data_IF_389169572826
#
_entry.id   IF_389169572826
#
_cell.length_a   1.000
_cell.length_b   1.000
_cell.length_c   1.000
_cell.angle_alpha   90.00
_cell.angle_beta   90.00
_cell.angle_gamma   90.00
#
_symmetry.space_group_name_H-M   'P 1'
#
loop_
_entity.id
_entity.type
_entity.pdbx_description
1 polymer ?
#
# COMPACT_ATOMS: atom_id res chain seq x y z
N UNK A 1 -13.82 6.31 37.45
CA UNK A 1 -12.46 6.47 36.66
C UNK A 1 -11.67 6.79 37.49
N UNK A 2 -10.36 6.09 37.00
CA UNK A 2 -8.95 7.08 38.24
C UNK A 2 -9.01 8.51 38.10
N UNK A 3 -8.42 9.33 38.64
CA UNK A 3 -7.98 10.23 38.79
C UNK A 3 -6.56 10.65 37.84
N UNK A 4 -7.19 11.54 36.72
CA UNK A 4 -5.68 12.00 35.60
C UNK A 4 -4.95 12.73 36.03
N UNK A 5 -3.91 12.57 37.19
CA UNK A 5 -2.94 13.62 37.56
C UNK A 5 -1.47 14.27 36.40
N UNK A 6 -1.61 15.74 36.30
CA UNK A 6 -1.02 16.38 35.18
C UNK A 6 -2.05 16.05 33.93
N UNK A 7 -3.07 15.91 33.90
CA UNK A 7 -4.15 16.59 32.45
C UNK A 7 -3.91 17.90 32.56
N UNK A 8 -3.75 18.56 31.18
CA UNK A 8 -3.87 19.72 30.57
C UNK A 8 -5.74 20.03 30.48
N UNK A 9 -5.55 21.59 31.18
CA UNK A 9 -7.19 21.72 31.15
C UNK A 9 -6.85 22.95 30.87
N UNK A 10 -7.38 23.62 29.58
CA UNK A 10 -7.20 25.02 28.95
C UNK A 10 -8.35 25.67 28.49
N UNK A 11 -8.28 26.71 28.38
CA UNK A 11 -9.45 27.21 26.93
C UNK A 11 -8.93 27.94 25.78
N UNK A 12 -9.49 26.98 24.85
CA UNK A 12 -9.53 27.09 23.80
C UNK A 12 -8.82 28.69 23.20
N UNK A 13 -7.54 29.27 22.58
CA UNK A 13 -7.68 30.42 22.04
C UNK A 13 -7.70 31.76 23.08
N UNK A 14 -7.44 31.19 24.31
CA UNK A 14 -6.89 32.05 25.16
C UNK A 14 -5.20 31.22 25.78
N UNK A 15 -4.45 32.09 26.83
CA UNK A 15 -3.40 31.83 27.81
C UNK A 15 -3.88 31.02 28.84
N UNK A 16 -4.89 30.98 29.41
CA UNK A 16 -5.68 30.37 30.63
C UNK A 16 -5.48 28.83 30.48
N UNK A 17 -5.17 28.44 31.58
CA UNK A 17 -5.41 26.67 31.51
C UNK A 17 -4.21 26.27 32.93
N UNK A 18 -4.79 25.06 33.37
CA UNK A 18 -4.32 24.45 34.56
C UNK A 18 -4.12 23.02 34.61
N UNK A 19 -3.08 22.33 35.08
CA UNK A 19 -2.58 20.58 35.02
C UNK A 19 -3.82 20.63 36.22
N UNK A 20 -4.01 19.27 35.77
CA UNK A 20 -5.09 18.51 37.10
C UNK A 20 -4.18 17.99 38.20
N UNK A 21 -4.13 18.43 39.60
CA UNK A 21 -3.51 17.40 40.81
C UNK A 21 -3.64 16.27 40.60
N UNK A 22 -2.78 15.76 41.85
CA UNK A 22 -2.64 14.46 42.17
C UNK A 22 -4.28 13.41 42.39
N UNK A 23 -5.20 14.21 43.06
CA UNK A 23 -6.88 13.95 43.09
C UNK A 23 -7.39 14.28 41.94
N UNK A 24 -7.02 14.55 40.45
CA UNK A 24 -7.60 14.69 39.38
C UNK A 24 -8.41 16.15 38.85
N UNK A 25 -7.97 16.96 40.40
CA UNK A 25 -9.24 18.15 40.25
C UNK A 25 -8.11 19.16 39.73
N UNK A 26 -8.51 20.11 38.90
CA UNK A 26 -8.23 21.16 38.37
C UNK A 26 -8.89 22.80 38.67
N UNK A 27 -8.63 23.85 38.85
CA UNK A 27 -8.75 24.70 39.01
C UNK A 27 -7.83 25.83 37.89
N UNK A 28 -9.02 26.70 37.14
CA UNK A 28 -8.64 27.64 36.61
C UNK A 28 -8.94 29.09 36.91
N UNK A 29 -7.97 30.04 37.15
CA UNK A 29 -8.46 31.03 38.25
C UNK A 29 -8.24 32.62 36.77
N UNK A 30 -9.17 33.43 37.54
CA UNK A 30 -9.46 34.52 36.50
C UNK A 30 -9.79 34.57 35.04
N UNK A 31 -11.00 33.71 35.31
CA UNK A 31 -11.68 33.48 33.49
C UNK A 31 -12.58 34.85 33.92
N UNK A 32 -12.39 35.39 32.66
CA UNK A 32 -13.35 36.47 32.45
C UNK A 32 -14.53 36.03 32.01
N UNK A 33 -16.12 36.40 32.43
CA UNK A 33 -17.20 36.14 31.68
C UNK A 33 -17.32 35.70 30.61
N UNK A 34 -17.90 35.01 29.94
CA UNK A 34 -18.03 34.60 28.66
C UNK A 34 -18.20 32.99 28.10
N UNK A 35 -18.31 32.90 26.74
CA UNK A 35 -18.23 31.58 26.58
C UNK A 35 -17.41 30.86 25.98
N UNK A 36 -16.58 30.01 26.36
CA UNK A 36 -15.53 29.25 26.29
C UNK A 36 -15.05 27.51 25.75
N UNK A 37 -14.49 27.07 24.80
CA UNK A 37 -14.44 26.01 24.81
C UNK A 37 -13.31 25.55 25.76
N UNK A 38 -13.69 24.70 26.56
CA UNK A 38 -12.51 24.12 27.58
C UNK A 38 -12.00 22.86 27.08
N UNK A 39 -10.74 22.92 26.58
CA UNK A 39 -10.28 21.22 26.20
C UNK A 39 -9.31 20.71 27.45
N UNK A 40 -9.67 19.61 27.33
CA UNK A 40 -8.57 18.34 28.30
C UNK A 40 -8.22 17.80 27.57
N UNK A 41 -7.16 17.76 27.88
CA UNK A 41 -5.79 16.64 27.21
C UNK A 41 -4.98 16.03 28.13
N UNK A 42 -4.76 15.15 27.87
CA UNK A 42 -3.62 13.83 28.99
C UNK A 42 -2.86 12.74 27.78
N UNK A 43 -1.92 12.76 28.13
CA UNK A 43 -1.17 11.44 27.56
C UNK A 43 -1.44 10.57 27.81
N UNK A 44 -1.75 9.50 26.16
CA UNK A 44 -2.18 8.55 26.31
C UNK A 44 -4.25 8.76 26.35
N UNK A 45 -4.78 9.67 26.32
CA UNK A 45 -6.14 10.03 25.97
C UNK A 45 -6.71 10.65 25.16
N UNK A 46 -7.80 10.56 24.47
CA UNK A 46 -8.38 11.19 23.32
C UNK A 46 -8.45 12.87 23.94
N UNK A 47 -8.05 13.75 23.25
CA UNK A 47 -8.86 15.20 23.67
C UNK A 47 -10.50 15.23 23.70
N UNK A 48 -10.57 15.75 24.96
CA UNK A 48 -12.01 16.14 24.71
C UNK A 48 -12.42 17.54 24.99
N UNK A 49 -13.34 18.04 24.02
CA UNK A 49 -13.62 19.46 24.37
C UNK A 49 -15.41 19.31 24.69
N UNK A 50 -15.06 20.71 24.89
CA UNK A 50 -16.54 21.00 25.90
C UNK A 50 -16.57 22.17 26.01
N UNK A 51 -18.23 23.06 25.47
CA UNK A 51 -18.19 24.25 25.94
C UNK A 51 -18.98 24.76 27.33
N UNK A 52 -18.65 25.29 28.00
CA UNK A 52 -18.35 25.95 29.18
C UNK A 52 -18.86 27.51 29.39
N UNK A 53 -19.71 27.92 30.33
CA UNK A 53 -20.25 29.45 30.28
C UNK A 53 -19.50 29.67 31.56
N UNK A 54 -19.34 30.56 31.55
CA UNK A 54 -18.40 31.10 32.91
C UNK A 54 -19.46 32.74 32.62
N UNK A 55 -19.55 33.00 34.19
CA UNK A 55 -20.92 33.74 34.67
C UNK A 55 -20.07 34.75 36.23
N UNK A 56 -21.04 35.18 36.97
CA UNK A 56 -20.24 35.61 38.05
C UNK A 56 -20.19 34.85 39.37
N UNK A 57 -20.40 33.55 38.61
CA UNK A 57 -20.13 32.48 39.56
C UNK A 57 -19.03 31.50 39.19
N UNK A 58 -18.52 30.41 40.30
CA UNK A 58 -17.89 29.26 39.43
C UNK A 58 -18.66 28.49 38.98
N UNK A 59 -17.80 28.31 37.82
CA UNK A 59 -18.60 27.20 36.87
C UNK A 59 -17.75 25.80 37.04
N UNK A 60 -18.43 24.78 37.01
CA UNK A 60 -17.70 23.40 37.54
C UNK A 60 -18.23 22.62 35.90
N UNK A 61 -17.26 21.71 35.29
CA UNK A 61 -16.69 21.24 34.60
C UNK A 61 -16.11 19.94 34.55
N UNK A 62 -16.74 18.75 34.71
CA UNK A 62 -16.30 17.50 35.15
C UNK A 62 -16.26 16.81 33.42
N UNK A 63 -14.74 15.82 33.27
CA UNK A 63 -14.81 15.28 31.86
C UNK A 63 -14.12 13.78 32.44
N UNK A 64 -14.29 13.04 31.63
CA UNK A 64 -13.96 12.07 31.32
C UNK A 64 -13.35 11.45 30.36
N UNK A 65 -12.08 11.22 30.25
CA UNK A 65 -11.15 11.30 29.05
C UNK A 65 -11.19 9.97 28.87
N UNK A 66 -11.14 9.10 27.33
CA UNK A 66 -11.44 8.01 26.98
C UNK A 66 -10.04 7.94 26.71
N UNK A 67 -9.40 6.54 26.78
CA UNK A 67 -8.30 6.19 26.03
C UNK A 67 -8.11 6.62 24.74
N UNK A 68 -6.81 7.64 24.33
CA UNK A 68 -6.53 7.25 23.26
C UNK A 68 -6.27 6.10 22.54
N UNK A 69 -6.63 5.09 21.82
CA UNK A 69 -6.15 4.12 21.00
C UNK A 69 -4.54 5.18 20.62
N UNK A 70 -3.85 4.28 20.98
CA UNK A 70 -2.05 4.99 20.76
C UNK A 70 -1.84 5.08 19.40
N UNK A 71 -2.32 5.59 18.71
CA UNK A 71 -1.68 6.04 17.53
C UNK A 71 -0.32 6.25 17.31
N UNK A 72 0.52 6.47 18.46
CA UNK A 72 1.86 6.29 18.40
C UNK A 72 2.65 5.82 18.71
N UNK A 73 2.48 4.92 19.87
CA UNK A 73 3.26 4.37 20.74
C UNK A 73 3.52 2.80 19.94
N UNK A 74 2.27 2.54 19.72
CA UNK A 74 2.48 1.17 19.40
C UNK A 74 3.35 0.63 17.93
N UNK A 75 3.11 1.87 17.45
CA UNK A 75 4.11 2.29 16.15
C UNK A 75 5.44 2.60 16.61
N UNK A 76 6.00 2.47 17.77
CA UNK A 76 7.48 2.70 17.98
C UNK A 76 8.26 1.51 18.30
N UNK A 77 7.58 0.23 18.14
CA UNK A 77 8.66 -1.34 17.80
C UNK A 77 9.65 -0.96 17.23
N UNK A 78 9.87 -0.26 15.87
CA UNK A 78 11.26 -0.69 15.57
C UNK A 78 12.35 0.06 15.09
N UNK A 79 11.93 1.61 16.38
CA UNK A 79 12.53 2.30 16.26
C UNK A 79 13.02 3.19 14.91
N UNK A 80 12.10 3.22 13.73
CA UNK A 80 12.47 3.53 12.60
C UNK A 80 11.18 4.76 12.68
N UNK A 81 10.41 5.20 13.70
CA UNK A 81 9.41 6.15 13.09
C UNK A 81 9.86 7.22 13.10
N UNK A 82 9.48 8.04 12.16
CA UNK A 82 10.25 9.76 12.34
C UNK A 82 8.85 10.16 12.98
N UNK A 83 9.30 10.78 13.77
CA UNK A 83 8.79 11.59 14.74
C UNK A 83 8.37 13.53 14.29
N UNK A 84 7.48 13.82 13.56
CA UNK A 84 7.34 14.85 13.36
C UNK A 84 8.58 16.02 13.85
N UNK A 85 8.85 17.30 13.69
CA UNK A 85 9.25 18.28 14.61
C UNK A 85 10.52 18.05 15.36
N UNK A 86 10.72 16.34 15.70
CA UNK A 86 11.64 15.88 16.91
C UNK A 86 13.08 15.17 16.14
N UNK A 87 12.62 14.62 14.68
CA UNK A 87 14.06 13.61 13.87
C UNK A 87 14.19 15.14 13.08
N UNK A 88 15.68 15.64 12.89
CA UNK A 88 16.19 16.12 12.32
C UNK A 88 17.10 16.42 10.89
N UNK A 89 15.61 15.49 10.07
CA UNK A 89 15.79 14.45 8.61
C UNK A 89 14.82 15.16 7.88
N UNK A 90 15.22 15.70 6.42
CA UNK A 90 13.75 15.67 5.69
C UNK A 90 12.88 14.63 5.48
N UNK A 91 11.41 14.92 5.48
CA UNK A 91 11.03 13.72 5.70
C UNK A 91 9.54 14.39 5.15
N UNK A 92 8.38 13.12 4.71
CA UNK A 92 7.60 13.49 4.64
C UNK A 92 6.73 11.85 5.05
N UNK A 93 5.59 12.76 5.54
CA UNK A 93 4.69 11.60 6.07
C UNK A 93 2.80 11.64 5.40
N UNK A 94 2.57 10.58 4.79
CA UNK A 94 1.23 10.38 4.32
C UNK A 94 0.38 9.58 5.27
N UNK A 95 -0.69 10.12 5.85
CA UNK A 95 -1.71 9.39 6.44
C UNK A 95 -2.25 8.36 6.22
N UNK A 96 -3.45 7.31 6.58
CA UNK A 96 -4.19 6.87 6.30
C UNK A 96 -4.93 7.09 5.58
N UNK A 97 -5.75 8.32 5.86
CA UNK A 97 -6.75 9.49 5.29
C UNK A 97 -6.17 9.77 3.81
N UNK A 98 -5.07 10.05 3.70
CA UNK A 98 -4.25 10.50 2.54
C UNK A 98 -4.12 9.08 1.56
N UNK A 99 -3.98 8.25 2.13
CA UNK A 99 -4.42 6.76 1.14
C UNK A 99 -5.67 6.61 0.99
N UNK A 100 -6.59 6.17 1.64
CA UNK A 100 -7.94 6.37 1.37
C UNK A 100 -8.33 7.00 0.22
N UNK A 101 -8.08 7.97 0.22
CA UNK A 101 -8.59 9.15 -0.54
C UNK A 101 -8.07 9.22 -1.92
N UNK A 102 -6.76 9.10 -2.38
CA UNK A 102 -6.00 9.12 -3.17
C UNK A 102 -5.41 8.09 -4.12
N UNK A 103 -6.16 6.60 -3.34
CA UNK A 103 -5.11 5.88 -4.39
C UNK A 103 -6.23 5.50 -5.12
N UNK A 104 -7.24 4.88 -4.52
CA UNK A 104 -8.67 4.71 -5.61
C UNK A 104 -8.07 3.64 -6.34
N UNK A 105 -8.09 3.80 -7.79
CA UNK A 105 -7.36 2.58 -8.66
C UNK A 105 -5.90 2.77 -8.75
N UNK A 106 -5.61 3.48 -8.66
CA UNK A 106 -3.95 3.70 -8.84
C UNK A 106 -3.27 3.04 -7.91
N UNK A 107 -1.45 2.75 -8.13
CA UNK A 107 -1.27 1.68 -7.44
C UNK A 107 -0.31 3.19 -5.94
N UNK A 108 -0.14 2.42 -4.88
CA UNK A 108 0.41 3.01 -3.84
C UNK A 108 1.32 4.14 -3.91
N UNK A 109 2.43 3.97 -5.14
CA UNK A 109 3.33 4.69 -5.41
C UNK A 109 2.71 6.17 -5.89
N UNK A 110 1.61 6.21 -6.78
CA UNK A 110 1.20 7.51 -6.72
C UNK A 110 0.68 8.40 -5.80
N UNK A 111 0.25 7.93 -5.02
CA UNK A 111 0.23 8.61 -3.97
C UNK A 111 1.31 9.35 -3.13
N UNK A 112 2.55 8.40 -2.99
CA UNK A 112 4.04 8.68 -2.37
C UNK A 112 4.22 10.37 -3.28
N UNK A 113 3.89 10.23 -4.64
CA UNK A 113 4.23 11.61 -5.78
C UNK A 113 3.93 12.52 -4.93
N UNK A 114 2.33 12.81 -3.69
CA UNK A 114 2.57 13.81 -3.25
C UNK A 114 3.23 14.54 -2.18
N UNK A 115 4.36 13.92 -1.96
CA UNK A 115 5.44 14.33 -0.98
C UNK A 115 6.26 14.45 -2.12
N UNK A 116 7.21 15.99 -1.50
CA UNK A 116 7.96 16.54 -2.26
C UNK A 116 9.13 16.13 -2.52
N UNK A 117 9.70 15.99 -3.88
CA UNK A 117 10.97 15.50 -4.34
C UNK A 117 10.78 14.03 -4.29
N UNK A 118 9.47 13.69 -4.24
CA UNK A 118 9.33 11.91 -4.97
C UNK A 118 8.36 12.20 -6.40
N UNK A 119 8.83 11.20 -7.19
CA UNK A 119 8.50 11.09 -8.65
C UNK A 119 8.19 9.85 -8.42
N UNK A 120 6.92 9.15 -9.40
CA UNK A 120 6.65 8.39 -10.62
C UNK A 120 6.35 7.95 -11.23
N UNK A 121 6.58 6.68 -12.21
CA UNK A 121 6.49 6.54 -13.48
C UNK A 121 5.34 5.21 -13.22
N UNK A 122 4.10 5.30 -14.42
CA UNK A 122 3.30 4.16 -14.46
C UNK A 122 4.36 3.30 -15.99
N UNK A 123 5.56 2.73 -16.04
CA UNK A 123 6.35 2.71 -17.03
C UNK A 123 5.72 1.64 -17.82
N UNK A 124 4.78 0.81 -17.50
CA UNK A 124 4.04 -0.40 -18.61
C UNK A 124 2.52 -0.56 -18.51
N UNK A 125 2.17 0.84 -18.04
CA UNK A 125 0.52 1.36 -18.03
C UNK A 125 -0.37 0.07 -17.08
N UNK A 126 0.20 -0.39 -16.78
CA UNK A 126 -0.51 -1.63 -16.17
C UNK A 126 -0.48 -1.45 -14.45
N UNK A 127 -1.23 -2.03 -13.43
CA UNK A 127 -1.19 -2.67 -12.21
C UNK A 127 0.07 -2.97 -11.78
N UNK A 128 1.11 -2.31 -10.88
CA UNK A 128 2.09 -2.83 -10.15
C UNK A 128 3.70 -2.76 -10.91
N UNK A 129 3.66 -2.35 -12.40
CA UNK A 129 5.52 -1.71 -12.81
C UNK A 129 5.50 -0.57 -12.93
N UNK A 130 4.85 -0.10 -12.13
CA UNK A 130 4.77 1.64 -11.54
C UNK A 130 6.74 1.29 -10.77
N UNK A 131 7.56 3.08 -10.84
CA UNK A 131 8.45 3.21 -9.92
C UNK A 131 8.33 4.11 -9.51
N UNK A 132 8.87 4.66 -8.18
CA UNK A 132 9.69 5.62 -7.37
C UNK A 132 10.85 5.95 -7.72
N UNK A 133 10.89 7.36 -7.86
CA UNK A 133 12.21 8.34 -7.61
C UNK A 133 11.90 9.22 -6.35
N UNK A 134 12.99 9.19 -5.38
CA UNK A 134 13.23 9.82 -4.48
C UNK A 134 14.42 11.22 -4.82
N UNK A 135 14.22 12.53 -5.15
CA UNK A 135 15.40 13.61 -5.48
C UNK A 135 16.27 12.88 -6.97
N UNK A 136 15.51 12.02 -7.71
CA UNK A 136 16.07 11.93 -9.04
C UNK A 136 17.23 10.56 -8.72
N UNK A 137 17.12 9.85 -7.54
CA UNK A 137 17.55 8.43 -7.12
C UNK A 137 16.54 7.56 -7.88
N UNK A 138 16.89 6.61 -8.49
CA UNK A 138 16.37 5.42 -8.81
C UNK A 138 15.93 4.70 -7.49
N UNK A 139 15.38 4.01 -7.21
CA UNK A 139 14.24 2.88 -6.65
C UNK A 139 15.52 2.08 -5.99
N UNK A 140 16.67 1.63 -6.80
CA UNK A 140 17.84 1.19 -6.49
C UNK A 140 18.68 1.77 -5.30
N UNK A 141 18.84 2.81 -5.32
CA UNK A 141 19.38 3.37 -4.39
C UNK A 141 18.37 3.99 -3.42
N UNK A 142 17.14 3.52 -2.68
CA UNK A 142 16.58 3.58 -2.11
C UNK A 142 16.01 2.72 -1.42
N UNK A 143 15.92 2.69 0.01
CA UNK A 143 15.33 1.21 0.96
C UNK A 143 13.76 1.51 0.96
N UNK A 144 13.01 0.45 0.92
CA UNK A 144 11.72 0.63 1.13
C UNK A 144 11.96 -0.61 2.31
N UNK A 145 10.75 -0.21 3.33
CA UNK A 145 10.83 -1.29 4.37
C UNK A 145 8.83 -1.00 4.92
N UNK A 146 8.84 -2.19 5.34
CA UNK A 146 7.39 -2.76 5.64
C UNK A 146 7.71 -3.66 7.05
N UNK A 147 6.73 -2.46 8.06
CA UNK A 147 7.20 -2.50 9.22
C UNK A 147 8.09 -2.84 9.58
N UNK A 148 9.92 -1.97 9.34
CA UNK A 148 10.98 -2.00 9.50
C UNK A 148 11.39 -3.14 9.06
N UNK A 149 11.19 -4.21 8.08
CA UNK A 149 11.42 -4.66 7.10
C UNK A 149 12.02 -4.69 5.88
N UNK A 150 12.99 -5.15 5.79
CA UNK A 150 13.57 -4.37 3.65
C UNK A 150 12.67 -5.99 3.40
N UNK A 151 12.25 -4.87 2.23
CA UNK A 151 11.48 -5.15 0.79
C UNK A 151 11.87 -5.34 -0.73
N UNK A 152 13.12 -4.68 -0.68
CA UNK A 152 13.41 -4.53 -2.19
C UNK A 152 14.11 -5.71 -2.08
N UNK A 153 13.81 -6.13 -3.62
CA UNK A 153 14.54 -7.64 -4.34
C UNK A 153 16.19 -7.57 -3.96
N UNK A 154 16.69 -9.07 -3.60
CA UNK A 154 17.92 -8.91 -2.74
C UNK A 154 19.04 -9.27 -4.04
N UNK A 155 18.26 -9.31 -5.19
CA UNK A 155 19.09 -8.85 -6.30
C UNK A 155 19.66 -7.88 -7.52
N UNK A 156 18.68 -7.35 -7.13
CA UNK A 156 19.04 -5.71 -8.06
C UNK A 156 18.64 -4.52 -7.49
N UNK A 157 18.35 -4.57 -6.15
CA UNK A 157 17.80 -3.83 -5.16
C UNK A 157 16.46 -2.65 -5.69
N UNK A 158 15.77 -3.85 -6.95
CA UNK A 158 14.60 -3.07 -7.05
C UNK A 158 13.42 -3.03 -6.01
N UNK A 159 12.03 -2.24 -6.29
CA UNK A 159 10.84 -2.84 -5.44
C UNK A 159 9.78 -3.21 -6.77
N UNK A 160 9.18 -4.44 -6.62
CA UNK A 160 8.16 -4.64 -7.52
C UNK A 160 6.87 -4.24 -6.74
N UNK A 161 6.46 -3.02 -7.41
CA UNK A 161 5.13 -2.87 -6.35
C UNK A 161 3.93 -3.99 -6.26
N UNK A 162 3.98 -4.47 -7.77
CA UNK A 162 3.18 -5.82 -7.96
C UNK A 162 3.18 -6.82 -6.91
N UNK A 163 4.15 -6.81 -6.05
CA UNK A 163 3.80 -8.04 -5.08
C UNK A 163 3.22 -7.47 -4.03
N UNK A 164 3.31 -6.11 -3.56
CA UNK A 164 2.63 -5.59 -2.52
C UNK A 164 1.19 -5.05 -2.92
N UNK A 165 0.31 -5.45 -3.86
CA UNK A 165 -0.89 -5.02 -4.29
C UNK A 165 -1.68 -4.82 -2.66
N UNK A 166 -2.54 -4.00 -2.69
CA UNK A 166 -3.08 -4.02 -1.62
C UNK A 166 -2.68 -3.26 -0.21
N UNK A 167 -1.26 -3.15 0.01
CA UNK A 167 -0.98 -2.17 0.99
C UNK A 167 -1.30 -0.80 1.01
N UNK A 168 -2.10 -0.18 0.58
CA UNK A 168 -2.87 1.26 0.63
C UNK A 168 -3.80 0.87 1.77
N UNK A 169 -4.12 -0.33 1.38
CA UNK A 169 -5.49 -0.61 2.53
C UNK A 169 -5.67 -0.94 3.94
N UNK A 170 -3.74 -1.34 4.07
CA UNK A 170 -3.30 -1.98 5.09
C UNK A 170 -2.45 -0.57 6.57
N UNK A 171 -1.54 0.26 5.36
CA UNK A 171 -1.13 1.49 5.72
C UNK A 171 -1.57 2.31 6.32
N UNK A 172 -0.99 2.41 8.07
CA UNK A 172 -1.66 3.41 8.82
C UNK A 172 -0.77 4.73 8.61
N UNK A 173 0.22 4.86 7.78
CA UNK A 173 1.38 5.72 7.27
C UNK A 173 2.38 5.09 6.38
N UNK A 174 2.60 6.04 5.30
CA UNK A 174 3.83 6.36 4.82
C UNK A 174 4.99 7.58 5.29
N UNK A 175 6.03 6.87 5.71
CA UNK A 175 7.48 7.55 5.85
C UNK A 175 7.97 7.88 4.87
N UNK A 176 8.19 9.40 4.20
CA UNK A 176 9.33 9.07 3.20
C UNK A 176 10.47 10.04 4.02
N UNK A 177 11.92 9.56 4.34
CA UNK A 177 12.92 10.47 4.20
C UNK A 177 13.90 10.40 3.17
N UNK A 178 14.18 11.42 3.25
CA UNK A 178 14.74 12.02 1.69
C UNK A 178 16.40 11.93 2.20
N UNK A 179 17.08 11.56 1.06
CA UNK A 179 18.54 11.27 1.29
C UNK A 179 19.00 10.49 2.06
N UNK A 180 20.44 10.39 3.00
CA UNK A 180 21.16 9.66 4.02
C UNK A 180 20.53 9.89 4.84
N UNK A 181 19.82 8.86 5.61
CA UNK A 181 18.81 8.82 6.91
C UNK A 181 19.62 7.51 7.90
N UNK A 182 19.02 8.42 8.65
CA UNK A 182 19.32 7.12 10.14
C UNK A 182 18.70 6.16 9.96
N UNK A 183 18.71 5.16 9.72
CA UNK A 183 18.02 4.25 9.74
C UNK A 183 18.65 3.35 10.21
N UNK A 184 18.49 2.62 11.54
CA UNK A 184 19.22 2.13 12.04
C UNK A 184 19.38 0.38 11.55
N UNK A 185 18.28 -0.06 10.52
CA UNK A 185 18.06 -1.25 9.99
C UNK A 185 18.29 -1.61 8.85
N UNK A 186 18.64 -0.46 7.72
CA UNK A 186 18.89 -0.64 6.54
C UNK A 186 20.42 0.43 6.52
N UNK A 187 21.46 -0.68 5.45
CA UNK A 187 22.70 0.09 5.30
C UNK A 187 22.27 1.88 4.52
N UNK A 188 22.98 3.06 4.59
CA UNK A 188 22.18 3.86 4.03
C UNK A 188 22.04 4.41 2.52
N UNK A 189 21.11 4.69 2.20
CA UNK A 189 20.79 4.74 1.00
C UNK A 189 20.98 6.12 0.35
N UNK A 190 21.55 6.57 -0.20
CA UNK A 190 21.99 7.74 -1.31
C UNK A 190 20.25 8.61 -1.17
N UNK A 191 19.27 7.56 -2.28
CA UNK A 191 17.71 8.64 -2.54
C UNK A 191 17.31 8.82 -1.27
N UNK A 192 16.95 7.80 -0.22
CA UNK A 192 16.43 7.60 1.06
C UNK A 192 15.90 6.47 1.21
N UNK A 193 14.87 6.67 2.32
CA UNK A 193 14.24 5.67 2.91
C UNK A 193 12.45 5.99 2.50
N UNK A 194 12.10 4.35 2.41
CA UNK A 194 10.47 4.65 2.17
C UNK A 194 10.13 3.85 3.47
N UNK A 195 9.03 4.08 4.62
CA UNK A 195 8.71 3.13 5.83
C UNK A 195 7.02 2.94 5.55
N UNK A 196 6.56 2.05 5.06
CA UNK A 196 5.29 1.41 5.04
C UNK A 196 4.70 1.17 6.40
N UNK A 197 4.27 1.51 6.97
CA UNK A 197 3.86 1.18 8.58
C UNK A 197 2.03 0.80 8.19
N UNK A 198 1.67 -0.81 9.50
CA UNK A 198 0.90 -1.02 9.43
C UNK A 198 0.96 -1.88 11.04
N UNK A 199 -0.46 -1.92 11.38
CA UNK A 199 -0.66 -2.37 12.69
C UNK A 199 -1.59 -2.46 13.49
N UNK A 200 -2.24 -3.59 13.83
CA UNK A 200 -3.31 -3.99 14.79
C UNK A 200 -3.66 -2.85 16.05
N UNK A 201 -2.65 -3.03 16.48
CA UNK A 201 -2.69 -1.86 18.06
C UNK A 201 -3.28 -1.05 18.16
N UNK A 202 -3.22 -0.12 16.82
CA UNK A 202 -3.57 1.40 16.45
C UNK A 202 -5.17 1.26 16.09
N UNK A 203 -5.87 -0.39 15.48
CA UNK A 203 -6.97 -0.16 15.14
C UNK A 203 -7.88 0.15 15.70
N UNK A 204 -9.58 1.16 15.51
CA UNK A 204 -10.36 1.17 16.41
C UNK A 204 -11.29 -0.63 16.17
N UNK A 205 -11.93 -0.82 16.96
CA UNK A 205 -12.42 -2.15 16.81
C UNK A 205 -13.71 -1.93 15.85
N UNK A 206 -13.63 -2.34 14.66
CA UNK A 206 -14.30 -1.91 13.31
C UNK A 206 -14.62 -3.43 12.64
N UNK A 207 -15.39 -3.33 11.90
CA UNK A 207 -15.73 -4.19 10.56
C UNK A 207 -15.87 -3.46 9.73
N UNK A 208 -14.97 -3.52 8.26
CA UNK A 208 -15.14 -2.36 7.15
C UNK A 208 -15.45 -3.64 5.75
N UNK A 209 -16.08 -3.07 5.00
CA UNK A 209 -16.38 -3.26 3.61
C UNK A 209 -16.34 -2.10 2.73
N UNK A 210 -15.25 -2.20 1.74
CA UNK A 210 -15.02 -1.43 0.48
C UNK A 210 -15.31 -1.59 -0.35
N UNK A 211 -16.23 -0.97 -1.78
CA UNK A 211 -16.21 -1.73 -2.75
C UNK A 211 -15.94 0.12 -3.85
N UNK A 212 -14.62 -0.38 -4.07
CA UNK A 212 -13.93 0.37 -5.51
C UNK A 212 -14.39 0.25 -6.59
N UNK A 213 -14.39 0.90 -7.48
CA UNK A 213 -15.49 0.89 -9.03
C UNK A 213 -14.55 1.43 -10.16
N UNK A 214 -14.50 1.84 -11.20
CA UNK A 214 -13.20 2.44 -11.74
C UNK A 214 -13.15 2.70 -13.72
N UNK A 215 -12.42 3.11 -13.99
CA UNK A 215 -12.44 3.35 -15.86
C UNK A 215 -11.52 1.62 -16.25
N UNK A 216 -12.19 0.94 -17.30
CA UNK A 216 -11.49 -0.42 -17.79
C UNK A 216 -11.83 -1.47 -16.82
N UNK A 217 -13.19 -1.36 -16.15
CA UNK A 217 -13.94 -2.51 -15.63
C UNK A 217 -13.05 -2.22 -14.37
N UNK A 218 -12.16 -2.06 -13.69
CA UNK A 218 -11.59 -1.72 -12.38
C UNK A 218 -12.67 -2.12 -11.38
N UNK A 219 -12.72 -3.07 -10.91
CA UNK A 219 -13.28 -3.83 -9.29
C UNK A 219 -12.72 -4.28 -8.36
N UNK A 220 -12.36 -3.26 -6.70
CA UNK A 220 -11.85 -4.09 -5.88
C UNK A 220 -13.08 -4.35 -5.03
N UNK A 221 -12.57 -5.29 -3.96
CA UNK A 221 -13.93 -5.45 -2.97
C UNK A 221 -12.74 -6.01 -1.80
N UNK A 222 -12.66 -5.26 -0.54
CA UNK A 222 -11.89 -5.32 0.50
C UNK A 222 -12.80 -5.17 1.53
N UNK A 223 -12.17 -6.23 2.41
CA UNK A 223 -12.79 -6.57 4.11
C UNK A 223 -12.04 -6.51 5.20
N UNK A 224 -12.35 -5.59 6.03
CA UNK A 224 -11.07 -5.63 6.97
C UNK A 224 -11.86 -5.64 8.70
N UNK A 225 -11.21 -6.17 9.53
CA UNK A 225 -11.83 -6.53 10.49
C UNK A 225 -10.83 -6.26 11.64
N UNK A 226 -11.04 -5.53 12.85
CA UNK A 226 -10.63 -5.36 14.00
C UNK A 226 -10.96 -5.15 14.92
N UNK A 227 -9.90 -6.16 16.42
CA UNK A 227 -10.99 -6.21 17.44
C UNK A 227 -11.00 -5.02 18.14
N UNK A 228 -9.89 -3.79 17.88
CA UNK A 228 -9.22 -3.11 18.68
C UNK A 228 -8.85 -3.49 19.99
N UNK A 229 -7.85 -2.73 20.36
CA UNK A 229 -7.20 -3.26 21.71
C UNK A 229 -7.99 -3.15 22.89
N UNK A 230 -7.86 -5.21 23.71
CA UNK A 230 -8.90 -5.78 24.45
C UNK A 230 -8.19 -5.16 26.06
N UNK A 231 -8.86 -5.45 26.64
CA UNK A 231 -8.68 -4.97 27.99
C UNK A 231 -7.29 -6.14 28.70
N UNK A 232 -7.38 -7.36 28.01
CA UNK A 232 -6.28 -8.16 28.47
C UNK A 232 -4.82 -7.87 27.37
N UNK A 233 -4.82 -6.63 26.54
CA UNK A 233 -3.44 -6.63 25.92
C UNK A 233 -3.31 -6.89 24.52
N UNK A 234 -4.79 -7.77 24.04
CA UNK A 234 -4.40 -8.10 22.56
C UNK A 234 -5.25 -7.68 21.73
N UNK A 235 -4.63 -7.60 20.45
CA UNK A 235 -5.19 -6.81 19.48
C UNK A 235 -5.38 -8.37 18.47
N UNK A 236 -6.17 -8.16 17.32
CA UNK A 236 -5.90 -8.61 16.54
C UNK A 236 -6.80 -7.61 15.00
N UNK A 237 -6.14 -7.80 13.90
CA UNK A 237 -6.48 -7.33 12.35
C UNK A 237 -6.35 -8.28 11.46
N UNK A 238 -7.28 -8.30 10.48
CA UNK A 238 -6.82 -8.57 9.30
C UNK A 238 -8.00 -7.77 8.14
N UNK A 239 -7.20 -8.42 7.26
CA UNK A 239 -7.53 -7.60 5.83
C UNK A 239 -7.90 -8.73 4.73
N UNK A 240 -8.49 -8.55 3.86
CA UNK A 240 -8.24 -9.93 2.51
C UNK A 240 -9.38 -8.70 1.23
N UNK A 241 -8.90 -8.81 0.11
CA UNK A 241 -9.39 -8.25 -0.92
C UNK A 241 -8.70 -8.85 -1.98
N UNK A 242 -9.95 -8.77 -3.39
CA UNK A 242 -9.60 -8.59 -4.61
C UNK A 242 -9.85 -8.04 -5.55
N UNK A 243 -8.94 -7.77 -6.24
CA UNK A 243 -9.04 -6.78 -7.36
C UNK A 243 -9.12 -7.40 -9.07
N UNK A 244 -10.03 -7.07 -9.81
CA UNK A 244 -10.20 -7.19 -11.04
C UNK A 244 -9.77 -6.12 -11.82
N UNK A 245 -8.53 -5.74 -13.43
CA UNK A 245 -9.13 -4.96 -13.65
C UNK A 245 -8.45 -5.28 -15.37
N UNK A 246 -8.79 -4.38 -16.69
CA UNK A 246 -8.43 -5.17 -17.61
C UNK A 246 -6.89 -3.78 -18.01
N UNK A 247 -6.98 -2.92 -17.35
CA UNK A 247 -5.75 -1.88 -17.88
C UNK A 247 -6.55 -1.03 -18.36
N UNK A 248 -5.40 0.28 -18.20
CA UNK A 248 -5.81 1.18 -18.88
C UNK A 248 -5.04 0.67 -20.82
N UNK A 249 -3.75 0.27 -20.64
CA UNK A 249 -3.19 -0.53 -21.63
C UNK A 249 -3.75 -1.64 -22.20
N UNK A 250 -4.39 -1.81 -23.53
CA UNK A 250 -4.61 -2.83 -24.17
C UNK A 250 -3.45 -3.84 -23.84
N UNK A 251 -3.95 -5.33 -23.26
CA UNK A 251 -3.56 -6.41 -22.75
C UNK A 251 -3.12 -6.29 -21.29
N UNK A 252 -2.78 -5.21 -20.84
CA UNK A 252 -2.93 -4.82 -19.19
C UNK A 252 -3.38 -5.83 -17.99
N UNK A 253 -3.97 -6.16 -18.37
CA UNK A 253 -4.91 -6.76 -17.39
C UNK A 253 -4.29 -6.91 -16.01
N UNK A 254 -4.87 -7.01 -14.70
CA UNK A 254 -4.43 -7.80 -13.41
C UNK A 254 -5.74 -8.01 -12.82
N UNK A 255 -4.99 -9.00 -11.89
CA UNK A 255 -6.09 -9.97 -11.24
C UNK A 255 -5.00 -10.17 -9.77
N UNK A 256 -5.41 -9.63 -8.93
CA UNK A 256 -4.84 -9.57 -7.92
C UNK A 256 -5.76 -9.83 -6.17
N UNK A 257 -5.45 -10.65 -5.28
CA UNK A 257 -5.55 -10.86 -4.30
C UNK A 257 -4.32 -10.60 -3.10
N UNK A 258 -5.20 -9.55 -1.58
CA UNK A 258 -4.49 -9.26 -1.19
C UNK A 258 -4.67 -10.10 0.42
N UNK A 259 -3.73 -10.29 1.24
CA UNK A 259 -4.11 -10.59 2.81
C UNK A 259 -2.87 -9.83 3.44
N UNK A 260 -3.85 -9.64 4.89
CA UNK A 260 -3.08 -9.21 5.99
C UNK A 260 -4.00 -9.79 7.38
N UNK A 261 -2.58 -10.42 7.72
CA UNK A 261 -3.50 -10.23 9.43
C UNK A 261 -2.17 -9.96 10.02
N UNK A 262 -2.47 -9.46 11.78
CA UNK A 262 -1.98 -9.12 12.73
C UNK A 262 -2.37 -9.07 13.69
N UNK A 263 -1.66 -9.42 15.07
CA UNK A 263 -1.91 -10.03 16.30
C UNK A 263 -0.75 -9.16 17.09
N UNK A 264 -1.58 -8.21 18.02
CA UNK A 264 -0.45 -7.69 19.31
C UNK A 264 -0.82 -8.24 20.44
N UNK A 265 0.00 -7.95 21.48
CA UNK A 265 0.14 -8.43 22.58
C UNK A 265 0.70 -7.67 23.34
N UNK A 266 0.68 -6.61 24.41
CA UNK A 266 0.72 -6.69 25.97
C UNK A 266 1.04 -6.74 26.65
N UNK A 267 1.84 -7.87 27.56
CA UNK A 267 2.08 -8.21 28.97
C UNK A 267 3.10 -7.65 29.67
N UNK A 268 3.23 -8.19 31.01
CA UNK A 268 4.63 -8.03 31.90
C UNK A 268 4.30 -6.41 32.58
N UNK A 269 2.56 -5.85 33.06
CA UNK A 269 2.48 -4.76 33.24
C UNK A 269 3.23 -3.63 32.52
N UNK A 270 3.33 -3.82 30.71
CA UNK A 270 2.95 -2.90 29.60
C UNK A 270 4.36 -2.64 29.15
N UNK A 271 5.28 -3.62 30.04
CA UNK A 271 7.00 -3.76 30.17
C UNK A 271 7.40 -4.63 28.21
N UNK A 272 6.51 -5.31 28.19
CA UNK A 272 7.01 -5.89 26.84
C UNK A 272 5.46 -5.78 26.10
N UNK A 273 5.88 -6.18 24.97
CA UNK A 273 5.25 -5.59 23.54
C UNK A 273 5.71 -6.78 21.97
N UNK A 274 4.36 -7.48 21.95
CA UNK A 274 4.84 -8.69 20.57
C UNK A 274 3.44 -8.58 19.78
N UNK A 275 4.50 -8.38 18.56
CA UNK A 275 3.46 -7.57 17.44
C UNK A 275 3.82 -8.97 16.20
N UNK A 276 3.04 -9.53 15.34
CA UNK A 276 3.17 -10.03 14.80
C UNK A 276 2.18 -10.16 13.40
N UNK A 277 2.93 -10.22 12.83
CA UNK A 277 2.34 -9.40 11.36
C UNK A 277 2.50 -10.84 9.80
N UNK A 278 1.78 -11.16 9.44
CA UNK A 278 1.69 -11.63 7.58
C UNK A 278 1.29 -10.71 6.63
N UNK A 279 1.54 -10.64 6.13
CA UNK A 279 1.34 -10.35 4.76
C UNK A 279 1.60 -10.82 3.03
N UNK A 280 0.91 -10.53 2.34
CA UNK A 280 0.99 -10.96 0.73
C UNK A 280 -0.10 -11.18 0.05
N UNK A 281 0.00 -10.80 -1.35
CA UNK A 281 -0.54 -10.32 -2.56
C UNK A 281 -0.11 -11.20 -4.01
N UNK A 282 -0.93 -12.78 -3.92
CA UNK A 282 -0.87 -13.35 -4.80
C UNK A 282 -1.30 -12.38 -5.50
N UNK A 283 -0.40 -12.08 -7.18
CA UNK A 283 -1.26 -11.41 -8.63
C UNK A 283 -0.64 -12.18 -9.11
N UNK A 284 -1.73 -11.82 -11.00
CA UNK A 284 -1.10 -11.88 -12.16
C UNK A 284 -1.61 -10.98 -12.75
N UNK A 285 -0.79 -10.44 -14.11
CA UNK A 285 -1.07 -9.32 -14.83
C UNK A 285 -0.40 -9.16 -16.02
N UNK A 286 -1.14 -8.96 -17.05
CA UNK A 286 -0.49 -8.51 -18.33
C UNK A 286 0.59 -7.68 -18.70
N UNK A 287 1.22 -7.51 -19.18
CA UNK A 287 2.36 -6.49 -19.09
C UNK A 287 2.72 -5.84 -20.65
N UNK A 288 2.91 -4.52 -20.43
CA UNK A 288 3.00 -4.20 -21.82
C UNK A 288 4.42 -4.00 -22.49
N UNK A 289 4.69 -4.30 -23.74
CA UNK A 289 6.58 -4.41 -24.27
C UNK A 289 6.80 -3.23 -23.97
N UNK A 290 7.86 -2.88 -23.51
CA UNK A 290 8.50 -1.25 -23.47
C UNK A 290 8.96 -0.98 -24.61
N UNK A 291 9.99 -2.28 -25.02
CA UNK A 291 10.54 -2.67 -26.53
C UNK A 291 9.92 -2.07 -27.80
N UNK A 292 8.46 -1.78 -27.69
CA UNK A 292 7.69 -1.47 -28.99
C UNK A 292 6.44 -0.13 -28.82
N UNK A 293 6.90 0.74 -28.35
CA UNK A 293 6.29 1.94 -28.75
C UNK A 293 6.25 2.14 -30.26
N UNK A 294 6.12 1.29 -31.38
CA UNK A 294 6.23 1.47 -32.55
C UNK A 294 5.89 2.89 -33.09
N UNK A 295 7.19 3.46 -33.98
CA UNK A 295 6.83 4.72 -34.34
C UNK A 295 5.96 5.11 -35.49
N UNK A 296 5.40 5.83 -36.36
CA UNK A 296 5.27 5.98 -37.63
C UNK A 296 6.15 5.65 -38.45
N UNK A 297 7.59 5.61 -38.54
CA UNK A 297 8.44 4.90 -39.56
C UNK A 297 8.79 3.55 -38.87
N UNK A 298 8.81 2.90 -37.86
CA UNK A 298 8.59 1.47 -37.56
C UNK A 298 7.60 0.84 -38.77
N UNK A 299 6.04 1.16 -38.56
CA UNK A 299 4.92 0.68 -39.24
C UNK A 299 4.99 0.47 -40.50
N UNK A 300 5.63 1.75 -41.45
CA UNK A 300 6.43 1.61 -42.77
C UNK A 300 7.42 0.84 -43.10
N UNK A 301 8.61 0.49 -42.31
CA UNK A 301 9.36 -0.42 -42.10
C UNK A 301 8.86 -1.87 -42.22
N UNK A 302 8.12 -2.05 -41.52
CA UNK A 302 7.26 -3.36 -41.69
C UNK A 302 6.11 -4.27 -42.75
N UNK A 303 6.56 -3.13 -44.38
CA UNK A 303 6.22 -3.20 -45.26
C UNK A 303 4.15 -3.05 -45.63
N UNK A 304 4.29 -2.60 -44.49
CA UNK A 304 2.39 -1.89 -44.42
C UNK A 304 2.20 -1.06 -45.49
N UNK A 305 1.86 -1.12 -46.62
CA UNK A 305 1.70 -0.63 -47.61
C UNK A 305 0.53 0.71 -47.83
N UNK A 306 -0.28 0.30 -46.21
CA UNK A 306 -1.18 0.97 -46.63
C UNK A 306 -1.86 1.36 -44.81
N UNK A 307 -0.56 1.92 -44.38
CA UNK A 307 -0.32 2.99 -42.82
C UNK A 307 -1.41 4.10 -42.86
N UNK A 308 -2.14 4.58 -43.93
CA UNK A 308 -2.73 5.76 -43.97
C UNK A 308 -4.57 5.63 -44.27
N UNK A 309 -4.36 4.19 -43.83
CA UNK A 309 -5.89 3.42 -44.38
C UNK A 309 -5.78 2.30 -43.07
N UNK A 310 -5.28 1.71 -42.15
CA UNK A 310 -5.75 1.00 -40.65
C UNK A 310 -6.05 2.49 -39.50
N UNK A 311 -7.61 2.32 -40.14
CA UNK A 311 -8.63 2.63 -39.05
C UNK A 311 -8.10 2.11 -37.33
N UNK A 312 -7.51 1.09 -37.76
CA UNK A 312 -7.77 0.40 -36.49
C UNK A 312 -6.67 0.95 -35.83
N UNK A 313 -5.49 1.10 -36.17
CA UNK A 313 -4.38 1.62 -36.16
C UNK A 313 -4.58 3.18 -35.43
N UNK A 314 -5.31 4.18 -35.75
CA UNK A 314 -5.96 5.06 -35.02
C UNK A 314 -6.97 5.10 -33.84
N UNK A 315 -7.70 4.01 -33.80
CA UNK A 315 -8.73 3.95 -32.91
C UNK A 315 -7.62 3.33 -31.53
N UNK A 316 -6.58 2.80 -31.58
CA UNK A 316 -5.66 2.66 -30.69
C UNK A 316 -4.87 4.02 -30.17
N UNK A 317 -5.26 4.61 -29.27
CA UNK A 317 -4.59 5.44 -28.93
C UNK A 317 -3.46 5.21 -28.42
N UNK A 318 -2.00 5.94 -28.62
CA UNK A 318 -0.92 5.59 -28.75
C UNK A 318 -0.63 5.37 -27.50
N UNK A 319 -0.99 6.20 -26.40
CA UNK A 319 -1.11 6.14 -24.80
C UNK A 319 -1.44 4.51 -24.57
N UNK A 320 -2.43 3.70 -25.29
CA UNK A 320 -3.15 2.18 -24.66
C UNK A 320 -2.48 1.16 -25.52
N UNK A 321 -1.57 1.25 -26.60
CA UNK A 321 -1.51 0.71 -27.47
C UNK A 321 0.08 -0.16 -26.31
N UNK A 322 -0.41 -1.45 -26.55
CA UNK A 322 0.55 -3.28 -26.26
C UNK A 322 0.88 -3.61 -27.02
N UNK A 323 2.00 -3.79 -27.87
CA UNK A 323 2.31 -4.81 -28.84
C UNK A 323 2.54 -6.52 -28.09
N UNK A 324 2.42 -6.81 -27.21
CA UNK A 324 2.77 -7.71 -26.74
C UNK A 324 1.16 -9.02 -26.39
N UNK A 325 0.27 -8.41 -26.89
CA UNK A 325 -1.02 -9.19 -26.35
C UNK A 325 -1.57 -8.92 -28.11
N UNK A 326 -2.91 -10.11 -28.95
CA UNK A 326 -3.20 -10.43 -29.36
C UNK A 326 -5.02 -10.79 -29.37
N UNK A 327 -5.73 -10.31 -30.29
CA UNK A 327 -7.52 -10.59 -30.39
C UNK A 327 -7.08 -12.10 -30.85
N UNK A 328 -8.11 -12.97 -30.29
CA UNK A 328 -8.60 -14.67 -30.51
C UNK A 328 -9.91 -14.44 -31.33
N UNK A 329 -10.21 -15.72 -31.73
CA UNK A 329 -11.82 -15.87 -31.70
C UNK A 329 -11.92 -16.80 -30.87
N UNK A 330 -13.12 -16.99 -30.17
CA UNK A 330 -13.65 -17.79 -29.41
C UNK A 330 -13.17 -19.37 -29.56
N UNK A 331 -13.08 -19.75 -30.92
CA UNK A 331 -13.14 -20.95 -31.32
C UNK A 331 -11.40 -21.18 -30.89
N UNK A 332 -10.48 -20.04 -31.46
CA UNK A 332 -9.07 -20.13 -30.92
C UNK A 332 -8.83 -19.77 -29.34
N UNK A 333 -9.73 -19.29 -28.87
CA UNK A 333 -9.15 -19.18 -27.27
C UNK A 333 -9.92 -20.42 -26.55
N UNK A 334 -10.61 -21.11 -27.14
CA UNK A 334 -10.55 -22.54 -26.35
C UNK A 334 -9.81 -23.21 -26.75
N UNK A 335 -9.73 -23.45 -27.58
CA UNK A 335 -8.34 -24.51 -28.39
C UNK A 335 -7.33 -24.33 -27.80
N UNK A 336 -6.57 -23.15 -27.31
CA UNK A 336 -5.34 -22.86 -27.02
C UNK A 336 -5.32 -22.69 -25.43
N UNK A 337 -6.77 -22.94 -24.48
CA UNK A 337 -7.05 -23.32 -23.62
C UNK A 337 -6.65 -24.35 -23.06
N UNK A 338 -7.69 -25.26 -24.02
CA UNK A 338 -7.62 -26.89 -23.66
C UNK A 338 -6.43 -27.87 -24.34
N UNK A 339 -5.51 -26.85 -25.03
CA UNK A 339 -4.35 -27.94 -25.59
C UNK A 339 -3.12 -26.94 -25.21
N UNK A 340 -3.06 -25.82 -24.68
CA UNK A 340 -1.37 -25.66 -25.04
C UNK A 340 -1.15 -24.72 -23.91
N UNK A 341 -2.17 -23.43 -23.72
CA UNK A 341 -1.21 -22.10 -23.37
C UNK A 341 -2.55 -21.41 -22.67
N UNK A 342 -3.65 -21.88 -22.23
CA UNK A 342 -4.47 -21.14 -21.02
C UNK A 342 -4.61 -20.83 -19.73
N UNK A 343 -4.72 -21.83 -18.72
CA UNK A 343 -4.12 -21.95 -17.79
C UNK A 343 -3.36 -22.74 -17.39
N UNK A 344 -1.71 -22.72 -16.63
CA UNK A 344 -0.72 -23.19 -16.66
C UNK A 344 -1.04 -23.86 -15.00
N UNK A 345 -0.39 -24.81 -14.73
CA UNK A 345 -0.40 -24.93 -13.26
C UNK A 345 1.06 -24.39 -12.67
N UNK A 346 0.96 -23.51 -11.82
CA UNK A 346 2.32 -22.67 -11.56
C UNK A 346 2.72 -23.79 -10.38
N UNK A 347 3.86 -23.20 -9.81
CA UNK A 347 4.55 -23.84 -8.53
C UNK A 347 4.02 -23.50 -7.57
N UNK A 348 3.15 -22.24 -7.74
CA UNK A 348 2.87 -21.67 -6.07
C UNK A 348 1.23 -22.10 -5.98
N UNK A 349 1.06 -23.08 -4.85
CA UNK A 349 -0.13 -22.61 -4.46
C UNK A 349 -1.43 -22.06 -4.49
N UNK A 350 -0.57 -21.07 -4.31
CA UNK A 350 -2.05 -19.65 -4.22
C UNK A 350 -2.56 -18.90 -5.56
N UNK A 351 -1.12 -19.45 -6.70
CA UNK A 351 -2.02 -19.25 -7.95
C UNK A 351 -2.80 -20.00 -8.65
N UNK A 352 -2.41 -21.81 -8.19
CA UNK A 352 -3.67 -22.90 -8.81
C UNK A 352 -4.79 -22.36 -7.99
N UNK A 353 -4.61 -22.32 -6.73
CA UNK A 353 -6.38 -22.26 -5.85
C UNK A 353 -6.75 -20.84 -5.97
N UNK A 354 -6.66 -19.98 -6.24
CA UNK A 354 -7.04 -18.67 -6.21
C UNK A 354 -7.30 -18.03 -7.90
N UNK A 355 -6.48 -18.81 -8.96
CA UNK A 355 -6.78 -18.29 -10.18
C UNK A 355 -6.95 -19.43 -11.42
N UNK A 356 -7.22 -20.60 -11.10
CA UNK A 356 -6.73 -22.24 -11.71
C UNK A 356 -5.70 -22.26 -12.52
N UNK A 357 -4.29 -21.41 -11.80
CA UNK A 357 -3.14 -21.27 -12.55
C UNK A 357 -2.46 -20.09 -13.11
N UNK A 358 -1.58 -20.06 -13.98
CA UNK A 358 -1.57 -18.78 -14.75
C UNK A 358 -1.60 -18.63 -16.03
N UNK A 359 -2.42 -17.44 -15.86
CA UNK A 359 -3.51 -16.86 -17.35
C UNK A 359 -2.20 -16.74 -18.42
N UNK A 360 -2.64 -17.33 -19.52
CA UNK A 360 -1.74 -16.69 -20.52
C UNK A 360 -2.92 -16.12 -21.52
N UNK A 361 -3.91 -16.29 -21.84
CA UNK A 361 -5.19 -16.08 -22.15
C UNK A 361 -6.35 -15.67 -21.24
N UNK A 362 -7.45 -14.83 -21.78
CA UNK A 362 -7.84 -13.83 -21.05
C UNK A 362 -9.43 -13.53 -21.77
N UNK A 363 -10.25 -14.09 -21.38
CA UNK A 363 -11.94 -13.00 -22.06
C UNK A 363 -12.15 -11.79 -21.08
N UNK A 364 -12.09 -10.62 -21.89
CA UNK A 364 -12.51 -9.46 -21.82
C UNK A 364 -13.77 -8.82 -22.09
N UNK A 365 -14.70 -8.75 -21.35
CA UNK A 365 -15.88 -8.49 -22.20
C UNK A 365 -16.20 -9.68 -23.61
N UNK A 366 -16.55 -9.00 -24.67
CA UNK A 366 -16.68 -9.90 -25.57
C UNK A 366 -15.02 -10.00 -26.34
N UNK A 367 -14.31 -9.79 -25.86
CA UNK A 367 -12.40 -10.34 -26.55
C UNK A 367 -12.45 -11.50 -25.59
N UNK A 368 -11.74 -11.82 -26.79
CA UNK A 368 -10.82 -13.19 -26.19
C UNK A 368 -9.52 -12.40 -26.57
N UNK A 369 -8.50 -12.73 -25.48
CA UNK A 369 -7.32 -11.90 -25.53
C UNK A 369 -6.21 -13.20 -25.24
N UNK A 370 -4.74 -13.07 -26.16
CA UNK A 370 -3.47 -13.76 -25.71
C UNK A 370 -3.20 -12.48 -25.17
N UNK A 371 -2.16 -12.82 -23.96
CA UNK A 371 -0.43 -12.16 -23.98
C UNK A 371 0.49 -12.80 -23.64
N UNK A 372 1.72 -12.24 -24.72
CA UNK A 372 3.02 -13.00 -24.36
C UNK A 372 3.31 -12.95 -23.11
N UNK A 373 3.16 -11.97 -22.10
CA UNK A 373 4.24 -10.87 -21.11
C UNK A 373 3.09 -10.89 -20.17
N UNK A 374 3.20 -12.35 -19.58
CA UNK A 374 2.09 -12.00 -17.89
C UNK A 374 3.28 -12.35 -16.74
N UNK A 375 3.11 -11.85 -15.96
CA UNK A 375 3.88 -11.37 -14.58
C UNK A 375 3.08 -12.26 -14.01
N UNK A 376 3.83 -12.78 -12.88
CA UNK A 376 2.88 -13.84 -11.44
C UNK A 376 3.68 -13.76 -10.56
N UNK A 377 2.81 -13.36 -9.26
CA UNK A 377 4.06 -13.33 -8.00
C UNK A 377 3.11 -13.63 -6.78
N UNK A 378 3.91 -14.53 -6.06
CA UNK A 378 3.85 -14.60 -4.69
C UNK A 378 4.54 -13.85 -3.44
N UNK A 379 4.83 -13.26 -3.20
CA UNK A 379 5.92 -13.01 -1.86
C UNK A 379 5.32 -12.76 -0.26
N UNK A 380 4.84 -14.06 0.08
CA UNK A 380 4.48 -13.40 1.62
C UNK A 380 5.69 -12.70 2.44
N UNK A 381 5.27 -12.30 3.16
CA UNK A 381 6.02 -11.63 4.03
C UNK A 381 5.73 -11.87 5.72
N UNK A 382 6.34 -11.97 6.41
CA UNK A 382 6.00 -12.45 7.82
C UNK A 382 7.38 -11.78 8.80
N UNK A 383 6.72 -11.22 10.01
CA UNK A 383 7.37 -10.67 10.76
C UNK A 383 6.65 -11.33 12.52
N UNK A 384 7.68 -11.08 13.40
CA UNK A 384 7.55 -11.06 14.87
C UNK A 384 8.51 -10.17 15.53
N UNK A 385 7.89 -8.91 16.10
CA UNK A 385 8.73 -8.00 16.63
C UNK A 385 8.18 -8.05 18.07
N UNK A 386 9.30 -8.15 18.50
CA UNK A 386 9.27 -8.21 20.63
C UNK A 386 10.05 -6.52 20.80
N UNK A 387 9.54 -5.96 21.92
CA UNK A 387 10.30 -4.39 22.14
C UNK A 387 10.07 -5.27 23.81
N UNK A 388 10.77 -5.01 24.47
CA UNK A 388 11.08 -4.85 26.15
C UNK A 388 11.64 -3.51 26.82
N UNK A 389 11.08 -2.68 27.21
CA UNK A 389 11.01 -1.87 28.07
C UNK A 389 11.73 -2.13 29.45
N UNK A 390 12.66 -2.37 29.38
CA UNK A 390 13.55 -3.06 30.89
C UNK A 390 13.44 -1.73 31.76
N UNK A 391 13.98 -0.73 31.45
CA UNK A 391 13.21 0.65 32.52
C UNK A 391 12.43 2.08 31.42
N UNK A 392 12.64 2.83 32.13
CA UNK A 392 12.58 4.31 31.48
C UNK A 392 13.63 4.96 30.84
N UNK A 393 14.50 4.20 30.87
CA UNK A 393 15.92 4.77 29.95
C UNK A 393 16.48 3.49 28.68
N UNK A 394 16.20 2.51 29.27
CA UNK A 394 16.38 1.15 28.24
C UNK A 394 15.51 0.28 27.34
N UNK A 395 15.69 -0.02 26.53
CA UNK A 395 14.54 -0.55 25.67
C UNK A 395 15.64 -1.94 25.38
N UNK A 396 15.15 -3.09 24.93
CA UNK A 396 15.58 -3.87 23.38
C UNK A 396 14.46 -3.94 22.86
N UNK A 397 15.12 -4.26 21.24
CA UNK A 397 13.71 -4.60 20.37
C UNK A 397 14.53 -5.62 19.40
N UNK A 398 13.79 -6.29 19.65
CA UNK A 398 14.44 -7.69 18.51
C UNK A 398 13.03 -7.77 17.35
N UNK A 399 13.62 -7.93 16.08
CA UNK A 399 12.72 -8.56 14.98
C UNK A 399 13.05 -9.99 14.24
N UNK A 400 12.33 -10.73 14.39
CA UNK A 400 12.86 -11.63 13.60
C UNK A 400 11.72 -11.71 12.29
N UNK A 401 11.79 -11.52 10.98
CA UNK A 401 11.14 -11.64 9.71
C UNK A 401 11.62 -12.77 8.53
N UNK A 402 10.61 -13.17 7.65
CA UNK A 402 11.08 -13.97 6.76
C UNK A 402 10.05 -13.99 5.85
N UNK A 403 10.64 -14.07 4.28
CA UNK A 403 9.30 -14.30 3.06
C UNK A 403 10.21 -15.43 2.51
N UNK A 404 9.18 -16.14 1.44
CA UNK A 404 9.83 -17.29 0.50
C UNK A 404 8.51 -16.52 -1.12
N UNK A 405 9.19 -15.59 -1.73
CA UNK A 405 8.88 -15.42 -3.25
C UNK A 405 8.72 -17.04 -4.04
N UNK A 406 7.29 -16.99 -4.68
CA UNK A 406 7.22 -17.44 -6.04
C UNK A 406 6.66 -16.74 -6.89
N UNK A 407 7.25 -16.94 -7.90
CA UNK A 407 6.93 -16.38 -9.24
C UNK A 407 7.72 -16.34 -10.46
N UNK A 408 7.20 -15.57 -11.72
CA UNK A 408 7.84 -15.78 -13.18
C UNK A 408 6.83 -14.73 -13.44
N UNK A 409 7.51 -14.41 -15.09
CA UNK A 409 7.15 -13.76 -15.95
C UNK A 409 7.23 -15.05 -17.84
N UNK A 410 6.16 -14.51 -18.43
CA UNK A 410 6.52 -15.14 -19.67
C UNK A 410 6.96 -14.19 -20.38
N UNK A 411 7.44 -14.62 -21.65
CA UNK A 411 7.88 -13.69 -22.78
C UNK A 411 7.86 -14.46 -24.30
N UNK A 412 7.94 -13.74 -25.86
CA UNK A 412 8.06 -14.64 -26.65
C UNK A 412 9.46 -15.18 -27.11
N UNK A 413 9.36 -16.53 -26.92
CA UNK A 413 10.42 -16.90 -27.87
C UNK A 413 10.81 -16.99 -29.02
N UNK A 414 11.80 -15.74 -28.75
CA UNK A 414 12.75 -15.67 -30.03
C UNK A 414 12.48 -15.55 -31.70
N UNK A 415 11.29 -15.05 -32.23
CA UNK A 415 10.88 -14.95 -33.32
C UNK A 415 9.81 -14.05 -33.77
N UNK A 416 10.00 -12.48 -33.39
CA UNK A 416 8.97 -11.43 -33.32
C UNK A 416 8.60 -10.80 -34.83
N UNK A 417 9.76 -11.54 -35.77
CA UNK A 417 9.70 -10.78 -37.13
C UNK A 417 8.56 -11.64 -38.06
N UNK A 418 7.98 -12.56 -38.07
CA UNK A 418 7.04 -13.53 -38.66
C UNK A 418 5.73 -13.66 -38.81
N UNK A 419 4.86 -13.67 -37.72
CA UNK A 419 3.71 -13.69 -37.47
C UNK A 419 2.81 -12.21 -36.88
N UNK A 420 3.10 -11.46 -37.24
CA UNK A 420 2.61 -10.20 -37.24
C UNK A 420 1.05 -10.47 -37.87
N UNK A 421 -0.23 -10.21 -37.30
CA UNK A 421 -1.38 -9.84 -38.05
C UNK A 421 -1.92 -8.54 -39.02
N UNK A 422 -2.65 -8.86 -39.93
CA UNK A 422 -2.91 -7.44 -40.92
C UNK A 422 -3.24 -6.62 -40.07
N UNK A 423 -3.68 -6.30 -39.08
CA UNK A 423 -3.69 -5.40 -37.81
C UNK A 423 -2.63 -4.70 -37.17
N UNK A 424 -1.23 -5.09 -37.46
CA UNK A 424 -0.32 -4.88 -36.76
C UNK A 424 0.09 -5.50 -35.33
N UNK A 425 -1.18 -6.30 -34.74
CA UNK A 425 -0.72 -6.87 -33.73
C UNK A 425 -0.18 -8.59 -34.32
N UNK A 426 0.76 -9.14 -33.19
CA UNK A 426 1.38 -10.67 -33.21
C UNK A 426 0.13 -11.72 -33.39
N UNK A 427 0.10 -12.28 -34.61
CA UNK A 427 -0.87 -13.57 -34.91
C UNK A 427 -0.35 -14.72 -34.24
N UNK A 428 -0.58 -14.82 -32.88
CA UNK A 428 -0.30 -16.03 -31.97
C UNK A 428 -0.57 -17.25 -32.05
N UNK A 429 -1.93 -17.29 -32.73
CA UNK A 429 -2.29 -18.77 -33.66
C UNK A 429 -1.63 -18.92 -34.54
N UNK A 430 -0.96 -18.51 -35.40
CA UNK A 430 -0.13 -18.87 -35.95
C UNK A 430 1.27 -19.22 -35.34
N UNK A 431 2.21 -18.80 -34.33
CA UNK A 431 2.65 -19.13 -33.72
C UNK A 431 2.91 -20.72 -33.11
N UNK A 432 1.59 -21.03 -32.65
CA UNK A 432 1.51 -22.37 -32.14
C UNK A 432 0.91 -23.65 -33.04
N UNK A 433 0.33 -23.28 -34.06
CA UNK A 433 0.08 -23.89 -35.18
C UNK A 433 0.83 -23.88 -36.29
#
# INVERSE_FOLDING_TARGET
GDALSGANVYLAGTSLGAAAKSDGKYQIDDVPAGNYTLVFSYLGYSTMETSVQVGNRNATQNAQLSRAALEIEALQVTGTIIKDRVTPFPHSSLTSKDLELRTASRDITAVMADAPGVYFTESKGGAGDSRVYIRGFDQENSATLINGVPVNDMENGRMFWSNWDGMSDIASAIQIQKGLGATNLVAGQLGGTINIVSGAATAERAFGYKQELGSDSFLKTTFTASTGLLDNGVALSGLVSKKTWNGYVDGTWSDAYSYYFSAHKTFGNGKHTLDANVLGAPQQHGQRDEDQIYTEEDWKSFGSSDYSNSDDFRRASPHRYGSGWGKLTEEQYDYLNDNYIGHRGSTDWAHDVLFGGIMHTKQVGDMYLINTRTNYYHKPVWSLNWKWNVDEQSSLSTTFYGSKGRGGGTGPMNTRDTFMGDDGEDDYYKYFN
#
